data_IF_707266323621
#
_entry.id   IF_707266323621
#
_cell.length_a   1.000
_cell.length_b   1.000
_cell.length_c   1.000
_cell.angle_alpha   90.00
_cell.angle_beta   90.00
_cell.angle_gamma   90.00
#
_symmetry.space_group_name_H-M   'P 1'
#
loop_
_entity.id
_entity.type
_entity.pdbx_description
1 polymer ?
#
# COMPACT_ATOMS: atom_id res chain seq x y z
N UNK A 1 -15.07 -10.02 0.67
CA UNK A 1 -14.75 -8.64 0.42
C UNK A 1 -14.49 -7.94 1.62
N UNK A 2 -13.70 -7.00 1.24
CA UNK A 2 -13.67 -5.84 2.57
C UNK A 2 -13.30 -4.14 1.77
N UNK A 3 -14.12 -3.63 2.87
CA UNK A 3 -14.48 -1.85 2.81
C UNK A 3 -13.91 -1.50 3.75
N UNK A 4 -13.39 -0.23 3.28
CA UNK A 4 -13.19 0.79 4.18
C UNK A 4 -13.53 2.50 3.84
N UNK A 5 -13.81 3.16 5.33
CA UNK A 5 -14.43 4.79 4.32
C UNK A 5 -13.60 6.20 5.73
N UNK A 6 -14.65 7.02 5.22
CA UNK A 6 -14.77 8.34 6.31
C UNK A 6 -14.67 8.28 7.72
N UNK A 7 -15.88 6.86 7.97
CA UNK A 7 -16.20 6.65 9.36
C UNK A 7 -15.28 6.01 10.22
N UNK A 8 -14.21 5.46 9.30
CA UNK A 8 -12.90 5.03 9.85
C UNK A 8 -12.88 3.90 10.59
N UNK A 9 -14.32 2.74 10.05
CA UNK A 9 -14.59 1.38 10.08
C UNK A 9 -13.98 0.77 8.60
N UNK A 10 -13.64 -0.30 9.18
CA UNK A 10 -13.32 -1.47 7.71
C UNK A 10 -14.20 -2.77 8.91
N UNK A 11 -14.92 -2.46 7.34
CA UNK A 11 -16.13 -3.89 7.40
C UNK A 11 -15.66 -4.83 6.27
N UNK A 12 -15.97 -6.03 6.83
CA UNK A 12 -15.77 -7.96 5.73
C UNK A 12 -17.05 -8.05 5.97
N UNK A 13 -16.81 -8.46 4.67
CA UNK A 13 -18.34 -8.88 3.95
C UNK A 13 -18.50 -10.21 3.34
N UNK A 14 -19.40 -10.76 4.07
CA UNK A 14 -19.52 -12.13 3.48
C UNK A 14 -21.08 -11.44 2.16
N UNK A 15 -19.98 -11.86 0.94
CA UNK A 15 -20.90 -11.07 -0.05
C UNK A 15 -21.71 -12.26 -1.06
N UNK A 16 -21.99 -13.87 -0.45
CA UNK A 16 -22.74 -14.10 -1.35
C UNK A 16 -24.00 -14.13 -0.38
N UNK A 17 -24.12 -13.81 0.98
CA UNK A 17 -25.68 -13.63 2.05
C UNK A 17 -25.67 -12.08 2.10
N UNK A 18 -25.13 -11.28 1.47
CA UNK A 18 -24.85 -9.82 1.28
C UNK A 18 -25.17 -9.12 2.89
N UNK A 19 -24.24 -9.81 3.71
CA UNK A 19 -23.91 -9.74 5.30
C UNK A 19 -22.89 -8.54 5.82
N UNK A 20 -23.19 -7.96 6.43
CA UNK A 20 -21.68 -7.67 7.25
C UNK A 20 -20.91 -8.59 8.36
N UNK A 21 -19.91 -9.52 7.55
CA UNK A 21 -18.91 -10.63 8.62
C UNK A 21 -18.79 -10.32 10.29
N UNK A 22 -18.28 -8.85 9.91
CA UNK A 22 -17.22 -8.22 10.82
C UNK A 22 -17.17 -6.92 10.37
N UNK A 23 -16.90 -6.04 11.49
CA UNK A 23 -17.02 -4.66 11.53
C UNK A 23 -16.40 -4.52 12.59
N UNK A 24 -15.38 -3.28 12.93
CA UNK A 24 -15.08 -3.27 13.72
C UNK A 24 -13.07 -1.22 13.10
N UNK A 25 -13.38 -0.81 14.22
CA UNK A 25 -12.88 0.52 14.63
C UNK A 25 -10.74 0.29 14.04
N UNK A 26 -11.08 1.16 12.63
CA UNK A 26 -9.38 0.81 12.26
C UNK A 26 -8.50 1.42 12.75
N UNK A 27 -8.72 2.25 13.70
CA UNK A 27 -7.57 3.33 14.83
C UNK A 27 -7.15 4.13 13.84
N UNK A 28 -7.31 4.11 12.48
CA UNK A 28 -6.43 5.76 11.25
C UNK A 28 -7.56 6.92 12.18
N UNK A 29 -7.08 7.55 12.03
CA UNK A 29 -7.57 9.76 12.24
C UNK A 29 -8.37 9.78 11.34
N UNK A 30 -8.04 9.42 10.00
CA UNK A 30 -8.80 10.17 9.11
C UNK A 30 -9.18 8.87 7.65
N UNK A 31 -9.53 9.65 6.52
CA UNK A 31 -10.16 8.45 6.10
C UNK A 31 -9.24 7.70 5.37
N UNK A 32 -10.05 6.29 5.46
CA UNK A 32 -9.57 4.68 5.46
C UNK A 32 -9.40 4.80 3.62
N UNK A 33 -8.23 5.04 2.98
CA UNK A 33 -8.26 4.97 1.23
C UNK A 33 -8.47 3.44 0.73
N UNK A 34 -8.11 2.15 1.84
CA UNK A 34 -8.10 1.53 1.04
C UNK A 34 -7.91 0.18 2.57
N UNK A 35 -8.42 -0.74 2.10
CA UNK A 35 -8.57 -2.13 3.08
C UNK A 35 -8.01 -3.05 2.31
N UNK A 36 -7.13 -4.25 2.70
CA UNK A 36 -6.79 -5.94 1.69
C UNK A 36 -6.56 -7.30 2.66
N UNK A 37 -7.47 -7.81 2.79
CA UNK A 37 -6.66 -9.28 2.98
C UNK A 37 -5.36 -9.58 2.84
N UNK A 38 -4.79 -9.98 3.82
CA UNK A 38 -3.35 -10.37 4.00
C UNK A 38 -3.83 -12.16 3.24
N UNK A 39 -3.11 -12.49 1.66
CA UNK A 39 -3.24 -13.84 1.48
C UNK A 39 -2.78 -15.30 2.76
N UNK A 40 -3.00 -16.26 2.66
CA UNK A 40 -3.04 -17.40 3.56
C UNK A 40 -2.81 -16.89 4.73
N UNK A 41 -3.61 -16.17 5.31
CA UNK A 41 -3.66 -15.68 6.65
C UNK A 41 -5.62 -16.18 7.30
N UNK A 42 -5.69 -17.07 6.43
CA UNK A 42 -7.13 -17.31 6.86
C UNK A 42 -8.06 -16.60 7.06
N UNK A 43 -7.73 -15.82 5.76
CA UNK A 43 -8.49 -14.23 6.48
C UNK A 43 -9.36 -13.29 7.70
N UNK A 44 -7.84 -13.65 8.47
CA UNK A 44 -7.42 -13.19 9.92
C UNK A 44 -6.46 -12.07 9.93
N UNK A 45 -6.28 -11.28 8.69
CA UNK A 45 -5.12 -10.64 8.95
C UNK A 45 -5.71 -9.47 7.33
N UNK A 46 -5.84 -8.17 7.68
CA UNK A 46 -6.50 -7.06 7.17
C UNK A 46 -5.06 -6.19 7.36
N UNK A 47 -4.81 -5.55 6.05
CA UNK A 47 -3.92 -4.21 6.02
C UNK A 47 -4.78 -3.16 5.43
N UNK A 48 -4.43 -1.95 6.22
CA UNK A 48 -4.86 -0.59 5.94
C UNK A 48 -4.13 0.36 5.51
N UNK A 49 -4.36 1.08 4.71
CA UNK A 49 -4.02 2.70 4.67
C UNK A 49 -4.66 3.71 4.59
N UNK A 50 -4.56 5.07 5.01
CA UNK A 50 -5.22 6.39 5.16
C UNK A 50 -4.85 7.71 5.22
N UNK A 51 -5.24 8.45 4.97
CA UNK A 51 -4.95 10.09 5.00
C UNK A 51 -4.04 10.71 5.74
N UNK A 52 -4.39 9.90 7.33
CA UNK A 52 -3.39 10.08 8.13
C UNK A 52 -2.03 9.24 7.55
N UNK A 53 -1.32 9.20 7.05
CA UNK A 53 0.06 8.35 6.68
C UNK A 53 0.20 6.98 6.92
N UNK A 54 -0.92 6.88 7.62
CA UNK A 54 -0.26 5.70 8.84
C UNK A 54 -0.56 4.45 7.83
N UNK A 55 0.33 3.04 7.77
CA UNK A 55 -0.56 1.61 7.45
C UNK A 55 -0.48 0.97 8.72
N UNK A 56 -1.60 0.13 8.26
CA UNK A 56 -2.27 -0.33 9.68
C UNK A 56 -2.25 -2.11 9.59
N UNK A 57 -2.19 -2.97 10.12
CA UNK A 57 -2.03 -4.31 10.04
C UNK A 57 -2.98 -4.28 11.34
N UNK A 58 -4.57 -5.07 11.08
CA UNK A 58 -5.15 -5.71 12.01
C UNK A 58 -5.18 -7.14 11.80
N UNK A 59 -5.21 -8.03 12.92
CA UNK A 59 -5.21 -9.32 12.68
C UNK A 59 -6.45 -9.65 14.18
N UNK A 60 -7.55 -10.33 13.10
CA UNK A 60 -8.69 -11.06 13.63
C UNK A 60 -7.91 -12.44 14.42
N UNK A 61 -8.99 -13.12 15.16
CA UNK A 61 -9.52 -14.14 15.88
C UNK A 61 -10.50 -14.91 14.99
N UNK A 62 -10.25 -16.32 14.56
CA UNK A 62 -10.94 -16.96 13.86
C UNK A 62 -12.67 -17.24 14.04
N UNK A 63 -12.87 -15.99 14.78
CA UNK A 63 -14.75 -15.71 14.99
C UNK A 63 -14.91 -15.22 14.56
N UNK A 64 -13.90 -13.95 14.07
CA UNK A 64 -14.02 -12.95 13.17
C UNK A 64 -13.87 -11.92 14.23
N UNK A 65 -13.53 -11.96 16.09
CA UNK A 65 -13.19 -10.43 16.44
C UNK A 65 -12.16 -9.85 16.15
N UNK A 66 -11.96 -8.54 16.36
CA UNK A 66 -10.24 -8.06 16.46
C UNK A 66 -9.99 -8.22 17.64
N UNK A 67 -8.38 -8.58 17.31
CA UNK A 67 -7.52 -9.05 18.66
C UNK A 67 -6.60 -8.08 18.33
N UNK A 68 -5.97 -7.12 17.52
CA UNK A 68 -4.91 -6.07 17.59
C UNK A 68 -5.13 -5.83 16.45
N UNK A 69 -4.69 -4.40 16.37
CA UNK A 69 -4.01 -3.25 15.27
C UNK A 69 -2.89 -3.00 15.86
N UNK A 70 -1.98 -2.66 14.67
CA UNK A 70 -0.25 -2.04 14.81
C UNK A 70 -0.08 -1.44 13.42
N UNK A 71 0.09 -0.45 13.79
CA UNK A 71 0.88 0.51 12.82
C UNK A 71 2.09 -0.29 12.36
N UNK A 72 2.30 -0.34 11.38
CA UNK A 72 3.33 -1.02 10.99
C UNK A 72 4.42 -0.12 9.94
N UNK A 73 3.68 1.01 8.99
CA UNK A 73 4.32 2.26 8.51
C UNK A 73 3.76 3.52 8.81
N UNK A 74 4.76 4.57 8.39
CA UNK A 74 3.99 5.72 8.80
C UNK A 74 4.98 7.16 7.37
N UNK A 75 3.94 7.21 6.69
CA UNK A 75 4.29 8.58 5.51
C UNK A 75 4.12 9.60 6.39
N UNK A 76 4.46 10.63 5.88
CA UNK A 76 4.95 11.99 6.42
C UNK A 76 3.44 12.98 5.75
N UNK A 77 2.87 12.31 4.41
CA UNK A 77 1.73 12.63 4.05
C UNK A 77 1.03 11.64 3.82
N UNK A 78 -0.54 11.98 2.91
CA UNK A 78 -1.48 10.80 2.73
C UNK A 78 -0.96 9.27 2.05
N UNK A 79 -1.30 8.63 2.81
CA UNK A 79 -0.95 6.89 2.11
C UNK A 79 -2.03 6.55 1.34
N UNK A 80 -1.85 6.35 0.41
CA UNK A 80 -2.92 5.98 -1.07
C UNK A 80 -3.40 4.40 -1.30
N UNK A 81 -2.03 4.18 -1.22
CA UNK A 81 -2.43 2.45 -2.43
C UNK A 81 -1.71 1.78 -1.44
N UNK A 82 -1.83 0.68 -1.43
CA UNK A 82 -1.13 -0.82 -1.01
C UNK A 82 -1.29 -2.08 -2.19
N UNK A 83 0.04 -2.73 -2.31
CA UNK A 83 0.47 -3.91 -2.58
C UNK A 83 0.80 -4.72 -2.14
N UNK A 84 0.29 -6.25 -2.38
CA UNK A 84 0.43 -7.21 -1.23
C UNK A 84 1.30 -8.62 -2.24
N UNK A 85 2.16 -8.89 -1.61
CA UNK A 85 2.54 -10.31 -2.61
C UNK A 85 2.15 -11.52 -1.88
N UNK A 86 0.80 -11.69 -4.07
CA UNK A 86 0.09 -12.86 -3.59
C UNK A 86 0.40 -14.16 -4.21
N UNK A 87 1.69 -14.03 -3.83
CA UNK A 87 2.64 -15.69 -3.32
C UNK A 87 3.15 -16.41 -2.10
N UNK A 88 3.18 -15.00 -1.41
CA UNK A 88 3.87 -15.93 -0.05
C UNK A 88 2.79 -14.96 0.95
N UNK A 89 2.20 -13.90 0.68
CA UNK A 89 1.09 -13.39 1.81
C UNK A 89 2.36 -12.37 2.97
N UNK A 90 3.88 -11.96 2.65
CA UNK A 90 4.10 -11.56 3.62
C UNK A 90 5.15 -10.23 3.33
N UNK A 91 5.22 -9.98 2.34
CA UNK A 91 5.54 -8.62 1.79
C UNK A 91 4.25 -7.54 1.73
N UNK A 92 4.41 -5.89 2.20
CA UNK A 92 3.56 -5.13 1.82
C UNK A 92 4.16 -3.88 1.24
N UNK A 93 3.53 -3.41 0.39
CA UNK A 93 4.08 -2.55 -0.33
C UNK A 93 3.22 -0.75 -0.03
N UNK A 94 3.55 0.09 0.41
CA UNK A 94 3.11 1.53 0.29
C UNK A 94 3.75 2.15 -0.42
N UNK A 95 2.66 3.15 -0.95
CA UNK A 95 2.92 4.83 -1.60
C UNK A 95 2.12 6.16 -1.02
N UNK A 96 2.81 6.90 -0.83
CA UNK A 96 2.24 7.98 -0.35
C UNK A 96 2.36 9.41 -1.39
N UNK A 97 1.81 10.50 -0.48
CA UNK A 97 1.87 11.84 -1.20
C UNK A 97 3.41 12.76 -0.65
N UNK A 98 3.85 11.79 0.21
CA UNK A 98 5.23 12.03 0.83
C UNK A 98 6.08 11.80 -0.40
N UNK A 99 5.99 11.03 -1.62
CA UNK A 99 6.98 10.81 -2.96
C UNK A 99 7.67 9.42 -2.39
N UNK A 100 7.23 8.73 -1.05
CA UNK A 100 8.19 7.22 -0.94
C UNK A 100 7.58 5.86 -0.86
N UNK A 101 8.05 5.43 -1.42
CA UNK A 101 7.84 3.76 -1.42
C UNK A 101 8.32 3.21 -0.12
N UNK A 102 7.04 2.60 0.72
CA UNK A 102 7.72 1.68 1.75
C UNK A 102 7.54 0.11 1.90
N UNK A 103 8.65 -0.77 1.56
CA UNK A 103 8.48 -2.35 2.00
C UNK A 103 8.86 -2.66 3.45
N UNK A 104 7.50 -3.77 3.42
CA UNK A 104 6.77 -4.15 4.82
C UNK A 104 7.37 -5.63 4.99
N UNK A 105 7.88 -6.15 5.82
CA UNK A 105 7.64 -7.87 5.81
C UNK A 105 6.71 -7.63 6.98
N UNK A 106 5.60 -8.71 7.10
CA UNK A 106 5.09 -8.31 8.27
C UNK A 106 5.49 -9.34 9.37
N UNK A 107 6.61 -10.20 8.76
CA UNK A 107 7.51 -11.48 10.29
C UNK A 107 8.13 -10.54 11.13
N UNK A 108 8.08 -9.24 10.08
CA UNK A 108 9.42 -8.48 11.16
C UNK A 108 8.59 -7.36 11.50
N UNK A 109 9.44 -6.51 12.97
CA UNK A 109 9.13 -5.61 13.61
C UNK A 109 10.08 -4.39 12.59
N UNK A 110 10.41 -3.91 11.49
CA UNK A 110 10.52 -3.12 10.65
C UNK A 110 10.11 -2.66 9.38
N UNK A 111 9.83 -1.27 9.45
CA UNK A 111 9.27 -0.81 7.99
C UNK A 111 10.50 -0.57 7.34
N UNK A 112 11.16 -0.50 6.06
CA UNK A 112 11.54 -0.22 5.58
C UNK A 112 11.56 1.14 4.26
N UNK A 113 12.24 2.27 4.01
CA UNK A 113 11.55 3.11 3.02
C UNK A 113 12.45 2.51 2.25
N UNK A 114 12.15 2.11 1.01
CA UNK A 114 12.88 1.69 -0.13
C UNK A 114 13.25 2.24 -1.29
N UNK A 115 12.32 3.34 -1.90
CA UNK A 115 12.86 4.60 -2.68
C UNK A 115 11.84 5.57 -2.26
N UNK A 116 12.61 6.80 -2.73
CA UNK A 116 12.12 7.91 -2.49
C UNK A 116 12.21 8.68 -4.08
N UNK A 117 10.83 9.07 -4.56
CA UNK A 117 10.70 9.49 -6.24
C UNK A 117 10.82 11.47 -6.20
N UNK A 118 11.53 11.89 -6.60
CA UNK A 118 11.38 13.32 -7.86
C UNK A 118 11.14 13.30 -8.75
N UNK A 119 10.81 14.60 -9.50
CA UNK A 119 10.92 14.91 -10.49
C UNK A 119 10.45 16.20 -10.46
N UNK A 120 12.00 16.69 -11.30
CA UNK A 120 12.12 18.17 -11.73
C UNK A 120 10.84 19.25 -12.44
N UNK A 121 10.46 20.10 -11.48
CA UNK A 121 10.85 20.75 -10.05
C UNK A 121 10.57 20.37 -8.77
N UNK A 122 9.81 19.23 -8.73
CA UNK A 122 9.34 18.51 -7.59
C UNK A 122 10.25 17.67 -6.58
N UNK A 123 11.04 18.24 -5.61
CA UNK A 123 11.82 17.53 -4.88
C UNK A 123 11.46 16.09 -4.30
N UNK A 124 9.77 15.97 -4.28
CA UNK A 124 9.18 14.68 -3.77
C UNK A 124 7.91 14.93 -4.79
N UNK A 125 7.79 13.94 -5.49
CA UNK A 125 6.78 13.64 -6.56
C UNK A 125 5.61 12.66 -5.68
N UNK A 126 4.14 12.97 -5.33
CA UNK A 126 3.27 12.49 -4.78
C UNK A 126 2.99 11.51 -5.65
N UNK A 127 2.45 9.96 -4.67
CA UNK A 127 1.91 8.81 -5.61
C UNK A 127 1.24 8.32 -5.37
N UNK A 128 0.66 7.96 -6.18
CA UNK A 128 -0.85 7.79 -5.89
C UNK A 128 -1.46 6.30 -6.02
N UNK A 129 -0.54 5.28 -6.61
CA UNK A 129 -0.63 4.15 -7.30
C UNK A 129 0.66 3.24 -6.97
N UNK A 130 0.67 1.93 -6.43
CA UNK A 130 1.94 0.92 -6.78
C UNK A 130 1.39 -0.33 -7.22
N UNK A 131 1.82 -1.09 -7.65
CA UNK A 131 1.48 -2.41 -7.48
C UNK A 131 2.67 -3.34 -8.22
N UNK A 132 2.38 -4.77 -7.20
CA UNK A 132 3.78 -5.69 -7.83
C UNK A 132 3.40 -6.04 -9.42
N UNK A 133 4.26 -6.84 -9.65
CA UNK A 133 4.22 -7.57 -10.69
C UNK A 133 3.90 -9.01 -9.75
N UNK A 134 2.82 -9.65 -10.66
CA UNK A 134 2.23 -10.93 -10.14
C UNK A 134 3.59 -12.15 -11.05
N UNK A 135 3.69 -11.89 -11.43
CA UNK A 135 5.09 -12.74 -12.15
C UNK A 135 6.31 -12.66 -12.26
N UNK A 136 6.56 -11.57 -11.67
CA UNK A 136 8.13 -11.34 -11.07
C UNK A 136 7.99 -10.56 -10.15
N UNK A 137 8.42 -10.93 -8.84
CA UNK A 137 8.18 -10.19 -7.91
C UNK A 137 9.11 -9.40 -7.05
N UNK A 138 10.18 -9.06 -7.80
CA UNK A 138 11.28 -8.52 -7.58
C UNK A 138 11.17 -6.82 -8.61
N UNK A 139 9.55 -7.06 -9.15
CA UNK A 139 9.26 -5.54 -10.11
C UNK A 139 7.99 -5.38 -9.45
N UNK A 140 7.72 -4.06 -9.35
CA UNK A 140 6.69 -3.49 -8.65
C UNK A 140 6.90 -1.99 -9.91
N UNK A 141 5.20 -1.64 -10.29
CA UNK A 141 5.29 -0.19 -11.08
C UNK A 141 4.58 0.86 -9.89
N UNK A 142 4.55 2.07 -9.80
CA UNK A 142 4.27 3.00 -9.09
C UNK A 142 3.79 4.01 -10.15
N UNK A 143 2.72 4.78 -9.95
CA UNK A 143 2.37 6.32 -10.66
C UNK A 143 1.63 7.02 -9.45
N UNK A 144 1.71 8.50 -9.81
CA UNK A 144 2.01 9.49 -9.07
C UNK A 144 0.94 10.94 -9.77
N UNK A 145 1.75 11.99 -9.27
CA UNK A 145 0.95 13.51 -10.32
C UNK A 145 1.99 13.58 -11.37
N UNK A 146 2.56 12.73 -11.41
CA UNK A 146 3.52 13.17 -13.48
C UNK A 146 2.67 12.08 -14.21
N UNK A 147 3.14 12.37 -15.30
CA UNK A 147 2.40 11.38 -16.33
C UNK A 147 3.04 10.11 -16.88
N UNK A 148 3.69 9.84 -15.57
CA UNK A 148 4.85 8.82 -15.95
C UNK A 148 4.72 7.46 -14.90
N UNK A 149 4.05 6.43 -15.43
CA UNK A 149 3.78 4.94 -14.72
C UNK A 149 6.00 4.81 -14.82
N UNK A 150 6.12 4.34 -13.81
CA UNK A 150 7.77 4.01 -13.35
C UNK A 150 7.78 2.68 -12.97
N UNK A 151 8.53 1.59 -13.69
CA UNK A 151 8.40 -0.31 -13.30
C UNK A 151 10.30 0.06 -12.49
N UNK A 152 10.29 -0.28 -11.11
CA UNK A 152 11.71 -0.83 -10.54
C UNK A 152 11.33 -2.29 -10.40
N UNK A 153 12.70 -2.17 -10.12
CA UNK A 153 12.92 -4.05 -9.45
C UNK A 153 13.31 -3.27 -7.95
N UNK A 154 13.10 -4.04 -6.87
CA UNK A 154 13.37 -3.95 -5.39
C UNK A 154 14.75 -4.19 -5.05
N UNK A 155 15.53 -5.24 -6.06
CA UNK A 155 16.94 -5.55 -5.82
C UNK A 155 17.65 -4.97 -6.21
N UNK A 156 17.35 -3.09 -6.77
CA UNK A 156 18.47 -2.02 -7.19
C UNK A 156 17.89 -1.15 -6.97
N UNK A 157 17.58 -0.91 -5.82
CA UNK A 157 16.64 0.19 -5.26
C UNK A 157 18.71 0.81 -3.98
N UNK A 158 19.20 1.71 -5.05
CA UNK A 158 20.16 2.26 -4.01
C UNK A 158 19.37 3.53 -3.57
N UNK A 159 19.61 3.95 -2.21
CA UNK A 159 18.57 5.08 -1.63
C UNK A 159 19.03 6.61 -2.56
N UNK A 160 19.90 6.24 -3.52
CA UNK A 160 20.45 8.00 -4.02
C UNK A 160 20.71 8.22 -5.56
N UNK A 161 20.37 6.29 -5.91
CA UNK A 161 20.84 6.56 -7.55
C UNK A 161 19.07 6.06 -8.10
N UNK A 162 18.25 5.19 -8.00
CA UNK A 162 17.52 4.31 -7.95
C UNK A 162 16.56 4.68 -9.16
N UNK A 163 17.22 4.28 -10.40
CA UNK A 163 16.33 4.49 -11.61
C UNK A 163 15.02 3.38 -12.04
N UNK A 164 14.31 3.97 -12.43
CA UNK A 164 13.26 2.87 -12.89
C UNK A 164 13.84 1.99 -14.14
N UNK A 165 13.57 0.78 -14.16
CA UNK A 165 14.00 0.04 -14.98
C UNK A 165 13.07 0.01 -16.44
N UNK A 166 11.76 0.76 -16.13
CA UNK A 166 10.79 1.04 -17.16
C UNK A 166 10.29 2.47 -17.21
N UNK A 167 10.40 3.41 -18.12
CA UNK A 167 9.02 4.70 -17.60
C UNK A 167 8.68 5.01 -18.67
N UNK A 168 7.32 4.52 -18.78
CA UNK A 168 6.25 5.02 -19.39
C UNK A 168 5.52 5.91 -19.42
N UNK A 169 5.30 6.77 -20.57
CA UNK A 169 4.43 8.25 -20.43
C UNK A 169 3.90 8.19 -22.32
N UNK A 170 3.02 8.41 -22.37
CA UNK A 170 1.85 8.88 -23.83
C UNK A 170 3.25 9.92 -24.19
N UNK A 171 3.42 9.79 -24.97
CA UNK A 171 3.80 10.99 -26.24
C UNK A 171 3.71 12.49 -26.40
N UNK A 172 1.88 12.44 -26.56
CA UNK A 172 1.55 13.39 -26.45
C UNK A 172 1.35 14.26 -24.54
N UNK A 173 1.72 14.02 -23.93
CA UNK A 173 1.59 14.15 -22.41
C UNK A 173 3.19 14.93 -22.20
N UNK A 174 4.15 14.57 -23.08
CA UNK A 174 5.38 14.84 -23.04
C UNK A 174 5.74 16.06 -24.11
N UNK A 175 5.81 17.37 -23.19
CA UNK A 175 6.31 18.77 -24.36
C UNK A 175 7.47 18.82 -24.74
N UNK A 176 7.67 18.95 -25.54
CA UNK A 176 9.20 19.22 -26.39
C UNK A 176 9.96 19.74 -25.52
#
# INVERSE_FOLDING_TARGET
LASASDDLQIILWDWASNQAAVAYDSEHRSNVFQAKFIPFSDDCKIVSCARDGQIRLAELHPDGSLSRTKKIAQHSASAHKLSIDNITGTDIFSCGEDGIVFHVDIRENKSNKILSVSSEPMNSLPLYSIELNRNNQNEFVIAGMDPYIRVFDRRYLDSVTAKPLKNFCPDLLVSE
#
